data_IF_408708631591
#
_entry.id   IF_408708631591
#
_cell.length_a   1.000
_cell.length_b   1.000
_cell.length_c   1.000
_cell.angle_alpha   90.00
_cell.angle_beta   90.00
_cell.angle_gamma   90.00
#
_symmetry.space_group_name_H-M   'P 1'
#
loop_
_entity.id
_entity.type
_entity.pdbx_description
1 polymer ?
#
# COMPACT_ATOMS: atom_id res chain seq x y z
N UNK A 1 -15.67 22.64 32.51
CA UNK A 1 -15.81 22.75 31.00
C UNK A 1 -14.75 21.78 30.54
N UNK A 2 -15.73 20.37 30.19
CA UNK A 2 -15.49 19.34 30.08
C UNK A 2 -14.70 19.45 29.00
N UNK A 3 -13.75 18.20 28.66
CA UNK A 3 -13.54 16.96 27.57
C UNK A 3 -13.16 17.65 26.05
N UNK A 4 -12.26 17.94 26.32
CA UNK A 4 -11.14 18.40 24.81
C UNK A 4 -10.55 17.02 24.42
N UNK A 5 -11.61 15.90 24.34
CA UNK A 5 -10.98 14.72 24.36
C UNK A 5 -10.79 14.11 22.88
N UNK A 6 -9.27 15.24 22.08
CA UNK A 6 -8.91 14.89 20.93
C UNK A 6 -8.06 13.36 21.07
N UNK A 7 -8.95 12.35 20.38
CA UNK A 7 -8.65 10.99 20.37
C UNK A 7 -7.40 10.98 18.84
N UNK A 8 -6.43 10.95 19.70
CA UNK A 8 -5.27 10.93 18.87
C UNK A 8 -5.51 9.56 18.38
N UNK A 9 -6.02 9.40 16.55
CA UNK A 9 -5.88 8.28 16.35
C UNK A 9 -4.87 7.63 16.29
N UNK A 10 -4.47 6.01 16.78
CA UNK A 10 -3.05 5.68 16.92
C UNK A 10 -3.42 5.20 15.25
N UNK A 11 -1.96 5.60 15.06
CA UNK A 11 -1.44 5.26 13.83
C UNK A 11 -0.99 4.02 13.75
N UNK A 12 -1.80 3.19 12.67
CA UNK A 12 -2.04 1.86 12.38
C UNK A 12 -0.36 1.70 12.10
N UNK A 13 0.42 -0.08 13.24
CA UNK A 13 1.63 -0.83 13.10
C UNK A 13 0.78 -1.45 12.13
N UNK A 14 1.79 -1.31 11.09
CA UNK A 14 1.50 -2.08 9.79
C UNK A 14 3.32 -2.91 9.67
N UNK A 15 3.27 -4.47 9.28
CA UNK A 15 4.22 -4.88 9.70
C UNK A 15 4.56 -4.69 7.92
N UNK A 16 6.47 -4.40 8.10
CA UNK A 16 7.04 -4.28 6.76
C UNK A 16 7.38 -5.90 6.18
N UNK A 17 7.15 -5.56 4.97
CA UNK A 17 7.54 -7.09 4.20
C UNK A 17 8.92 -7.06 4.25
N UNK A 18 9.86 -8.24 4.22
CA UNK A 18 10.83 -8.37 4.21
C UNK A 18 11.67 -7.19 3.16
N UNK A 19 11.14 -7.37 1.81
CA UNK A 19 11.67 -6.57 0.52
C UNK A 19 11.37 -5.31 0.98
N UNK A 20 10.45 -4.57 1.12
CA UNK A 20 10.10 -3.38 2.12
C UNK A 20 11.47 -2.70 2.83
N UNK A 21 11.57 -3.47 3.98
CA UNK A 21 12.68 -3.42 4.76
C UNK A 21 14.41 -3.60 4.09
N UNK A 22 14.00 -4.58 2.95
CA UNK A 22 15.58 -3.99 2.55
C UNK A 22 16.08 -2.62 1.80
N UNK A 23 14.39 -2.08 0.93
CA UNK A 23 15.04 -1.05 0.40
C UNK A 23 14.93 0.20 1.88
N UNK A 24 14.27 0.45 2.66
CA UNK A 24 14.58 1.10 3.74
C UNK A 24 16.45 1.10 4.18
N UNK A 25 17.05 -0.32 4.47
CA UNK A 25 17.97 -0.50 4.28
C UNK A 25 19.40 0.39 3.49
N UNK A 26 18.65 0.47 2.30
CA UNK A 26 19.83 0.36 1.56
C UNK A 26 19.83 2.50 1.00
N UNK A 27 18.90 2.79 1.96
CA UNK A 27 18.11 4.74 2.11
C UNK A 27 18.86 4.90 3.43
N UNK A 28 18.81 4.01 4.43
CA UNK A 28 19.65 4.76 5.31
C UNK A 28 20.40 5.37 5.83
N UNK A 29 21.53 5.62 5.23
CA UNK A 29 22.22 6.63 5.25
C UNK A 29 23.05 7.38 4.04
N UNK A 30 21.58 7.57 3.13
CA UNK A 30 21.54 8.38 2.27
C UNK A 30 21.40 10.05 2.60
N UNK A 31 22.50 10.94 2.28
CA UNK A 31 22.85 12.05 3.00
C UNK A 31 21.43 13.08 2.70
N UNK A 32 20.77 13.29 1.87
CA UNK A 32 18.99 13.76 1.81
C UNK A 32 18.01 13.03 2.07
N UNK A 33 18.37 12.23 2.76
CA UNK A 33 17.29 10.89 3.86
C UNK A 33 17.66 12.07 4.92
N UNK A 34 19.04 11.68 5.97
CA UNK A 34 19.16 12.23 6.65
C UNK A 34 19.12 13.60 6.74
N UNK A 35 19.49 14.50 6.08
CA UNK A 35 19.42 16.50 6.20
C UNK A 35 17.79 16.63 6.10
N UNK A 36 16.73 15.62 5.83
CA UNK A 36 15.31 16.14 5.47
C UNK A 36 14.53 15.19 7.21
N UNK A 37 15.35 14.22 7.30
CA UNK A 37 14.90 13.37 8.08
C UNK A 37 13.82 12.42 8.01
N UNK A 38 14.07 12.13 6.41
CA UNK A 38 13.16 10.94 5.76
C UNK A 38 13.48 9.71 5.79
N UNK A 39 12.91 8.55 5.11
CA UNK A 39 13.62 7.37 5.48
C UNK A 39 13.03 7.16 3.89
N UNK A 40 12.96 7.58 3.36
CA UNK A 40 12.95 7.28 1.99
C UNK A 40 13.25 8.69 0.62
N UNK A 41 13.71 8.80 -0.49
CA UNK A 41 13.88 10.45 -1.15
C UNK A 41 12.52 9.88 -1.98
N UNK A 42 11.45 10.98 -1.19
CA UNK A 42 10.41 10.90 -1.53
C UNK A 42 10.06 11.79 -2.52
N UNK A 43 9.76 11.55 -4.05
CA UNK A 43 9.50 13.07 -5.20
C UNK A 43 8.26 12.84 -5.15
N UNK A 44 7.32 13.73 -6.23
CA UNK A 44 6.34 14.04 -6.47
C UNK A 44 5.56 13.22 -6.81
N UNK A 45 4.52 12.54 -7.19
CA UNK A 45 3.47 11.95 -7.97
C UNK A 45 4.49 11.46 -8.94
N UNK A 46 3.96 12.84 -10.01
CA UNK A 46 4.05 13.06 -11.02
C UNK A 46 5.64 12.26 -11.38
N UNK A 47 6.41 12.66 -11.13
CA UNK A 47 7.54 12.26 -11.12
C UNK A 47 8.07 10.53 -10.86
N UNK A 48 7.41 10.34 -9.69
CA UNK A 48 7.11 9.06 -9.64
C UNK A 48 6.54 8.18 -10.86
N UNK A 49 5.35 8.96 -11.31
CA UNK A 49 4.80 7.49 -12.02
C UNK A 49 5.45 7.89 -13.63
N UNK A 50 6.24 9.07 -13.40
CA UNK A 50 7.01 9.77 -15.02
C UNK A 50 8.29 7.87 -15.09
N UNK A 51 8.95 7.73 -13.72
CA UNK A 51 9.74 6.80 -13.59
C UNK A 51 9.69 5.44 -13.87
N UNK A 52 8.39 5.03 -13.40
CA UNK A 52 7.45 4.04 -12.89
C UNK A 52 6.91 3.58 -14.84
N UNK A 53 6.47 4.54 -15.54
CA UNK A 53 6.72 4.34 -17.12
C UNK A 53 8.11 3.99 -17.52
N UNK A 54 9.11 4.56 -17.19
CA UNK A 54 9.87 4.73 -18.06
C UNK A 54 10.59 3.25 -17.48
N UNK A 55 10.98 2.25 -16.28
CA UNK A 55 10.63 1.17 -15.87
C UNK A 55 9.85 0.23 -16.45
N UNK A 56 8.43 0.18 -16.85
CA UNK A 56 7.44 0.04 -17.59
C UNK A 56 7.95 -0.40 -19.15
N UNK A 57 7.97 0.73 -19.71
CA UNK A 57 8.88 0.35 -20.98
C UNK A 57 9.88 -0.65 -21.06
N UNK A 58 10.89 -0.36 -20.30
CA UNK A 58 11.91 -1.32 -20.26
C UNK A 58 12.08 -2.51 -19.89
N UNK A 59 10.99 -2.93 -19.01
CA UNK A 59 10.45 -4.51 -18.78
C UNK A 59 9.83 -5.08 -19.87
N UNK A 60 9.20 -4.27 -21.23
CA UNK A 60 7.83 -4.55 -21.52
C UNK A 60 6.52 -4.71 -20.76
N UNK A 61 6.67 -3.90 -19.88
CA UNK A 61 5.03 -4.27 -19.31
C UNK A 61 4.07 -2.75 -19.82
N UNK A 62 2.91 -3.55 -20.94
CA UNK A 62 2.15 -2.24 -21.49
C UNK A 62 1.28 -2.37 -20.44
N UNK A 63 0.68 -2.72 -19.43
CA UNK A 63 -0.14 -1.74 -18.21
C UNK A 63 0.84 -0.73 -17.69
N UNK A 64 -0.59 0.60 -17.61
CA UNK A 64 0.12 1.69 -17.18
C UNK A 64 0.47 1.35 -15.33
N UNK A 65 1.50 1.93 -15.31
CA UNK A 65 2.39 2.14 -13.51
C UNK A 65 2.01 2.85 -13.14
N UNK A 66 1.32 3.07 -11.83
CA UNK A 66 1.15 4.18 -11.01
C UNK A 66 1.30 4.19 -9.37
N UNK A 67 1.75 4.78 -8.78
CA UNK A 67 1.61 4.43 -6.90
C UNK A 67 -0.22 3.67 -6.83
N UNK A 68 -1.17 4.24 -7.61
CA UNK A 68 -2.26 3.42 -7.42
C UNK A 68 -2.60 2.50 -7.60
N UNK A 69 -2.15 2.22 -8.86
CA UNK A 69 -1.64 0.53 -9.71
C UNK A 69 -0.86 -0.23 -8.56
N UNK A 70 -0.15 0.05 -8.05
CA UNK A 70 0.83 -0.47 -6.90
C UNK A 70 -0.16 -0.53 -5.53
N UNK A 71 -0.60 0.52 -5.17
CA UNK A 71 -1.98 0.15 -3.76
C UNK A 71 -2.63 -0.46 -4.52
N UNK A 72 -3.56 -0.88 -5.54
CA UNK A 72 -4.79 -1.57 -5.49
C UNK A 72 -4.42 -3.17 -5.66
N UNK A 73 -2.80 -3.57 -6.41
CA UNK A 73 -1.81 -4.79 -6.33
C UNK A 73 -1.86 -5.34 -5.03
N UNK A 74 -1.32 -3.84 -4.13
CA UNK A 74 -1.35 -4.80 -2.72
C UNK A 74 -2.27 -5.21 -1.79
N UNK A 75 -3.59 -4.46 -1.99
CA UNK A 75 -4.95 -4.59 -1.52
C UNK A 75 -5.46 -5.79 -2.24
N UNK A 76 -5.49 -6.31 -3.52
CA UNK A 76 -6.03 -7.47 -4.36
C UNK A 76 -4.85 -8.83 -3.88
N UNK A 77 -3.63 -8.31 -4.68
CA UNK A 77 -3.25 -9.93 -5.03
C UNK A 77 -1.61 -9.83 -3.62
N UNK A 78 -1.55 -9.09 -3.17
CA UNK A 78 -0.53 -9.51 -1.68
C UNK A 78 -1.54 -9.58 -0.36
N UNK A 79 -2.72 -8.93 -0.57
CA UNK A 79 -3.40 -9.42 0.92
C UNK A 79 -4.76 -10.04 0.06
N UNK A 80 -5.59 -9.76 0.09
CA UNK A 80 -7.12 -10.57 -0.19
C UNK A 80 -7.03 -11.87 -0.84
N UNK A 81 -6.08 -12.53 -1.93
CA UNK A 81 -6.22 -13.34 -2.62
C UNK A 81 -5.54 -14.44 -1.81
N UNK A 82 -4.57 -13.57 -0.98
CA UNK A 82 -3.61 -14.41 0.06
C UNK A 82 -4.66 -14.77 1.80
N UNK A 83 -5.62 -14.65 1.54
CA UNK A 83 -6.80 -14.79 3.05
C UNK A 83 -7.05 -13.38 3.44
N UNK A 84 -5.82 -12.56 3.77
CA UNK A 84 -5.94 -11.46 4.71
C UNK A 84 -7.80 -10.77 4.70
N UNK A 85 -8.12 -10.63 5.80
CA UNK A 85 -9.54 -10.13 6.33
C UNK A 85 -9.79 -8.71 5.80
N UNK A 86 -11.03 -8.64 5.36
CA UNK A 86 -10.82 -7.08 4.21
C UNK A 86 -11.04 -5.69 5.01
N UNK A 87 -11.48 -6.52 6.11
CA UNK A 87 -10.89 -5.27 7.41
C UNK A 87 -9.67 -5.35 7.57
N UNK A 88 -9.05 -6.14 7.72
CA UNK A 88 -7.25 -6.06 8.11
C UNK A 88 -6.53 -5.45 7.05
N UNK A 89 -7.15 -5.56 5.80
CA UNK A 89 -6.81 -5.19 4.26
C UNK A 89 -7.19 -3.03 4.68
N UNK A 90 -8.30 -3.07 4.94
CA UNK A 90 -8.74 -2.11 4.99
C UNK A 90 -8.42 -1.05 6.42
N UNK A 91 -8.03 -1.62 7.10
CA UNK A 91 -6.95 -0.30 8.30
C UNK A 91 -5.16 -0.66 7.70
N UNK A 92 -4.61 -1.26 6.88
CA UNK A 92 -3.09 -1.38 6.14
C UNK A 92 -3.59 0.08 5.04
N UNK A 93 -4.45 -0.35 4.67
CA UNK A 93 -4.88 1.50 4.10
C UNK A 93 -5.01 2.47 4.34
N UNK A 94 -5.30 2.51 5.96
CA UNK A 94 -5.52 3.60 6.27
C UNK A 94 -6.62 4.29 5.79
N UNK A 95 -7.71 3.04 5.50
CA UNK A 95 -8.92 3.40 5.00
C UNK A 95 -9.95 3.96 5.80
N UNK A 96 -10.66 5.08 6.46
CA UNK A 96 -11.49 5.51 7.51
C UNK A 96 -12.67 4.52 7.59
N UNK A 97 -12.92 4.20 6.01
CA UNK A 97 -14.73 3.69 5.51
C UNK A 97 -14.23 2.38 5.22
N UNK A 98 -14.64 1.29 5.35
CA UNK A 98 -14.49 -0.30 4.81
C UNK A 98 -15.50 0.26 3.12
N UNK A 99 -16.33 0.87 2.80
CA UNK A 99 -17.00 0.92 1.60
C UNK A 99 -15.42 1.31 0.33
N UNK A 100 -15.06 1.88 0.72
CA UNK A 100 -13.96 2.32 0.04
C UNK A 100 -12.75 0.55 -0.47
N UNK A 101 -12.45 -0.28 0.48
CA UNK A 101 -11.99 -0.93 0.12
C UNK A 101 -12.69 -2.57 -0.29
N UNK A 102 -14.65 -2.34 -0.21
CA UNK A 102 -15.42 -2.86 -0.49
C UNK A 102 -15.50 -2.78 -2.54
N UNK A 103 -15.31 -2.13 -3.21
CA UNK A 103 -14.84 -1.86 -4.49
C UNK A 103 -14.41 -3.28 -5.17
N UNK A 104 -13.61 -3.83 -4.61
CA UNK A 104 -12.91 -5.34 -4.79
C UNK A 104 -14.42 -6.23 -5.52
N UNK A 105 -15.13 -6.45 -5.90
CA UNK A 105 -16.12 -7.41 -6.30
C UNK A 105 -15.66 -8.33 -6.26
N UNK A 106 -15.14 -8.42 -7.42
CA UNK A 106 -14.64 -9.80 -8.22
C UNK A 106 -13.63 -10.42 -7.94
N UNK A 107 -12.70 -9.80 -6.88
CA UNK A 107 -11.95 -10.80 -6.44
C UNK A 107 -12.64 -11.34 -4.90
N UNK A 108 -13.57 -10.98 -4.17
CA UNK A 108 -14.44 -11.22 -2.99
C UNK A 108 -15.37 -12.67 -3.78
N UNK A 109 -15.90 -11.96 -4.91
CA UNK A 109 -16.43 -13.45 -5.56
C UNK A 109 -15.81 -14.44 -5.66
N UNK A 110 -15.08 -14.49 -6.39
CA UNK A 110 -13.68 -15.45 -6.34
C UNK A 110 -13.56 -15.77 -4.63
N UNK A 111 -13.23 -15.38 -4.06
CA UNK A 111 -13.00 -15.81 -2.41
C UNK A 111 -14.08 -16.87 -1.81
N UNK A 112 -15.23 -16.18 -2.22
CA UNK A 112 -16.59 -16.54 -1.82
C UNK A 112 -16.48 -17.94 -2.35
N UNK A 113 -16.37 -18.05 -3.53
CA UNK A 113 -16.55 -19.76 -4.36
C UNK A 113 -15.20 -20.10 -3.83
N UNK A 114 -14.00 -19.97 -3.62
CA UNK A 114 -13.69 -20.76 -2.67
C UNK A 114 -13.46 -21.33 -1.35
N UNK A 115 -13.63 -20.22 -0.72
CA UNK A 115 -14.27 -20.60 0.61
C UNK A 115 -15.67 -21.48 0.83
N UNK A 116 -16.55 -21.43 -0.14
CA UNK A 116 -17.47 -22.30 -0.54
C UNK A 116 -17.69 -23.90 -0.71
N UNK A 117 -15.99 -24.06 -0.98
CA UNK A 117 -15.53 -25.50 -1.92
C UNK A 117 -14.43 -25.67 -1.10
N UNK A 118 -14.18 -25.18 0.55
CA UNK A 118 -12.92 -25.84 1.50
C UNK A 118 -14.03 -26.30 2.65
#
# INVERSE_FOLDING_TARGET
MDSGFFAFQASPNIPLLPPAQEILNRYAEHPPCLNEGRLLPVLSNQKMNGYLKEIADLSGITKKMTTHTARHTFATTVTLTNGVPIETVSKMLGHKNLQTTQHYPKILDLKVSEDMMA
#
